data_IF_889912113644
#
_entry.id   IF_889912113644
#
_cell.length_a   1.000
_cell.length_b   1.000
_cell.length_c   1.000
_cell.angle_alpha   90.00
_cell.angle_beta   90.00
_cell.angle_gamma   90.00
#
_symmetry.space_group_name_H-M   'P 1'
#
loop_
_entity.id
_entity.type
_entity.pdbx_description
1 polymer ?
#
# COMPACT_ATOMS: atom_id res chain seq x y z
N UNK A 1 49.62 10.63 0.44
CA UNK A 1 49.51 9.83 1.50
C UNK A 1 49.41 10.77 3.15
N UNK A 2 49.79 12.04 3.27
CA UNK A 2 49.69 12.65 4.29
C UNK A 2 48.50 12.97 4.74
N UNK A 3 47.33 13.29 4.15
CA UNK A 3 46.36 13.34 4.90
C UNK A 3 45.30 12.44 5.20
N UNK A 4 45.69 11.48 5.08
CA UNK A 4 45.50 10.06 6.03
C UNK A 4 45.91 10.14 6.94
N UNK A 5 47.30 10.54 6.96
CA UNK A 5 47.79 10.40 8.25
C UNK A 5 47.49 11.46 9.36
N UNK A 6 47.39 12.39 8.86
CA UNK A 6 47.06 13.95 9.48
C UNK A 6 45.43 13.61 10.00
N UNK A 7 44.83 12.97 9.60
CA UNK A 7 43.29 12.23 9.72
C UNK A 7 42.93 11.40 10.83
N UNK A 8 44.05 10.06 11.09
CA UNK A 8 44.12 9.55 11.82
C UNK A 8 44.52 9.94 13.31
N UNK A 9 46.11 10.62 13.04
CA UNK A 9 46.34 11.33 14.33
C UNK A 9 45.58 11.93 14.73
N UNK A 10 44.90 12.98 14.25
CA UNK A 10 43.52 13.43 15.12
C UNK A 10 42.40 13.35 15.37
N UNK A 11 42.23 12.05 14.76
CA UNK A 11 41.21 10.96 15.41
C UNK A 11 41.71 9.36 16.64
N UNK A 12 42.65 8.93 16.45
CA UNK A 12 42.90 7.88 17.24
C UNK A 12 42.94 7.94 18.61
N UNK A 13 42.73 9.34 19.03
CA UNK A 13 42.50 9.30 21.04
C UNK A 13 40.89 8.83 20.45
N UNK A 14 40.20 8.84 19.51
CA UNK A 14 38.82 8.46 19.30
C UNK A 14 38.63 6.82 19.50
N UNK A 15 39.64 6.80 18.37
CA UNK A 15 39.52 5.06 17.85
C UNK A 15 39.78 4.03 19.43
N UNK A 16 38.91 4.35 20.45
CA UNK A 16 39.29 2.89 20.91
C UNK A 16 38.19 2.22 21.16
N UNK A 17 38.43 1.02 21.60
CA UNK A 17 37.69 -0.02 20.77
C UNK A 17 36.31 0.34 21.83
N UNK A 18 35.90 0.36 23.12
CA UNK A 18 34.83 1.18 23.58
C UNK A 18 33.77 2.05 22.51
N UNK A 19 34.87 2.92 22.11
CA UNK A 19 34.10 3.94 21.73
C UNK A 19 33.45 3.39 19.97
N UNK A 20 34.64 2.61 19.69
CA UNK A 20 34.15 1.79 18.31
C UNK A 20 32.56 1.21 18.66
N UNK A 21 32.58 0.66 19.77
CA UNK A 21 31.48 -0.56 19.61
C UNK A 21 30.50 0.31 20.28
N UNK A 22 30.65 1.38 20.83
CA UNK A 22 29.47 2.33 20.95
C UNK A 22 29.21 2.92 19.97
N UNK A 23 29.56 3.51 18.85
CA UNK A 23 29.40 3.73 17.61
C UNK A 23 28.71 2.92 16.69
N UNK A 24 28.91 1.34 16.70
CA UNK A 24 28.37 0.31 16.60
C UNK A 24 26.97 0.45 16.85
N UNK A 25 27.08 0.37 18.00
CA UNK A 25 25.78 0.03 18.58
C UNK A 25 24.27 1.60 18.17
N UNK A 26 25.14 3.01 17.87
CA UNK A 26 24.00 3.72 17.70
C UNK A 26 23.96 3.70 16.17
N UNK A 27 24.85 3.22 15.56
CA UNK A 27 24.68 2.82 13.96
C UNK A 27 23.36 1.97 14.15
N UNK A 28 23.43 1.10 14.08
CA UNK A 28 22.19 0.06 14.83
C UNK A 28 21.37 0.26 15.49
N UNK A 29 21.06 0.89 16.32
CA UNK A 29 19.77 1.36 16.64
C UNK A 29 19.27 2.55 15.97
N UNK A 30 19.99 3.54 15.61
CA UNK A 30 19.34 4.91 14.42
C UNK A 30 19.30 3.92 13.41
N UNK A 31 19.76 2.84 12.68
CA UNK A 31 19.33 1.92 11.18
C UNK A 31 18.22 1.27 12.03
N UNK A 32 17.73 0.86 13.08
CA UNK A 32 16.36 0.26 13.43
C UNK A 32 15.27 1.09 13.45
N UNK A 33 15.81 2.61 13.99
CA UNK A 33 14.52 3.51 13.75
C UNK A 33 14.12 4.13 12.83
N UNK A 34 14.92 4.04 11.92
CA UNK A 34 15.12 4.37 9.79
C UNK A 34 14.06 3.42 9.78
N UNK A 35 14.01 2.06 9.69
CA UNK A 35 13.10 1.19 9.06
C UNK A 35 11.48 1.00 9.75
N UNK A 36 12.36 1.50 11.13
CA UNK A 36 10.27 1.32 11.67
C UNK A 36 9.45 3.00 11.50
N UNK A 37 10.38 3.95 10.64
CA UNK A 37 9.92 5.49 10.88
C UNK A 37 9.31 5.11 9.20
N UNK A 38 9.89 4.35 8.39
CA UNK A 38 9.18 3.93 7.29
C UNK A 38 7.65 3.75 7.19
N UNK A 39 7.29 2.78 7.78
CA UNK A 39 6.25 1.62 7.97
C UNK A 39 4.82 2.95 8.23
N UNK A 40 4.98 4.12 9.07
CA UNK A 40 3.42 5.18 9.69
C UNK A 40 3.02 5.30 7.95
N UNK A 41 1.96 4.80 8.16
CA UNK A 41 0.49 5.15 7.19
C UNK A 41 0.53 6.34 7.15
N UNK A 42 0.60 7.39 6.11
CA UNK A 42 0.16 8.79 5.65
C UNK A 42 -0.90 8.61 4.35
N UNK A 43 -1.41 10.34 4.65
CA UNK A 43 -2.48 10.09 3.47
C UNK A 43 -1.38 10.59 1.95
N UNK A 44 -2.05 10.06 1.35
CA UNK A 44 -1.48 11.18 0.19
C UNK A 44 -2.34 10.36 -1.36
N UNK A 45 -1.86 11.55 -2.23
CA UNK A 45 -2.58 10.89 -3.62
C UNK A 45 -1.58 10.32 -4.59
N UNK A 46 -2.00 9.06 -6.08
CA UNK A 46 -1.05 9.14 -6.44
C UNK A 46 -1.45 8.84 -8.06
N UNK A 47 -1.05 9.30 -8.56
CA UNK A 47 -1.17 9.59 -9.94
C UNK A 47 -0.56 8.17 -10.62
N UNK A 48 -0.86 7.42 -11.15
CA UNK A 48 -0.67 5.78 -11.94
C UNK A 48 -0.83 5.86 -13.81
N UNK A 49 0.12 4.86 -14.23
CA UNK A 49 0.01 4.31 -15.51
C UNK A 49 -0.26 6.07 -16.86
N UNK A 50 0.63 7.18 -16.05
CA UNK A 50 0.61 8.08 -17.15
C UNK A 50 -0.15 9.11 -17.35
N UNK A 51 -1.09 8.99 -15.89
CA UNK A 51 -2.27 9.96 -15.72
C UNK A 51 -3.53 9.04 -15.93
N UNK A 52 -3.78 7.57 -16.01
CA UNK A 52 -4.91 7.16 -16.61
C UNK A 52 -5.57 6.65 -15.36
N UNK A 53 -4.94 6.40 -14.00
CA UNK A 53 -5.64 5.66 -12.81
C UNK A 53 -4.88 6.84 -11.80
N UNK A 54 -6.05 7.47 -10.95
CA UNK A 54 -5.70 8.31 -9.91
C UNK A 54 -5.87 7.69 -8.50
N UNK A 55 -5.10 7.48 -7.35
CA UNK A 55 -5.32 7.41 -6.43
C UNK A 55 -5.37 7.84 -5.09
N UNK A 56 -6.37 8.25 -4.43
CA UNK A 56 -6.66 9.00 -3.15
C UNK A 56 -6.57 8.22 -1.52
N UNK A 57 -5.74 8.03 -1.23
CA UNK A 57 -6.11 7.28 0.13
C UNK A 57 -4.85 7.25 1.10
N UNK A 58 -4.43 5.91 1.94
CA UNK A 58 -3.60 5.51 2.79
C UNK A 58 -2.07 5.06 2.00
N UNK A 59 -1.06 5.71 2.26
CA UNK A 59 -0.07 4.92 1.31
C UNK A 59 1.18 4.58 2.87
N UNK A 60 2.00 3.53 2.82
CA UNK A 60 2.38 2.71 3.45
C UNK A 60 3.81 2.68 2.54
N UNK A 61 4.94 3.13 3.11
CA UNK A 61 6.12 2.57 1.74
C UNK A 61 5.93 3.27 0.33
N UNK A 62 4.97 3.90 0.01
CA UNK A 62 4.85 4.48 -1.26
C UNK A 62 3.58 3.80 -2.14
N UNK A 63 3.19 2.11 -1.25
CA UNK A 63 2.31 1.77 -1.67
C UNK A 63 0.90 2.04 -1.11
N UNK A 64 -0.13 1.83 -1.65
CA UNK A 64 -1.30 2.13 -1.78
C UNK A 64 -1.82 0.77 -0.75
N UNK A 65 -2.32 1.21 0.72
CA UNK A 65 -2.29 0.34 1.57
C UNK A 65 -3.31 0.62 2.60
N UNK A 66 -4.74 -0.04 3.59
CA UNK A 66 -5.64 0.25 3.94
C UNK A 66 -6.72 1.10 3.22
N UNK A 67 -7.10 2.08 3.94
CA UNK A 67 -8.48 2.44 2.97
C UNK A 67 -7.91 3.66 1.92
N UNK A 68 -8.81 3.71 0.81
CA UNK A 68 -8.60 4.85 -0.09
C UNK A 68 -9.44 4.20 -1.64
N UNK A 69 -9.54 5.31 -2.18
CA UNK A 69 -10.50 5.42 -3.78
C UNK A 69 -9.21 5.37 -5.00
N UNK A 70 -9.49 4.48 -6.06
CA UNK A 70 -8.68 4.54 -6.76
C UNK A 70 -10.16 4.99 -7.79
N UNK A 71 -9.71 6.04 -8.63
CA UNK A 71 -10.62 6.44 -10.08
C UNK A 71 -9.80 5.60 -11.52
N UNK A 72 -10.37 5.32 -12.27
CA UNK A 72 -10.10 5.04 -13.55
C UNK A 72 -10.30 6.01 -15.01
N UNK A 73 -9.41 5.74 -15.63
CA UNK A 73 -9.83 7.03 -16.74
C UNK A 73 -10.72 6.72 -17.71
N UNK A 74 -11.62 5.55 -17.55
CA UNK A 74 -12.71 4.54 -18.15
C UNK A 74 -14.18 5.21 -16.80
N UNK A 75 -13.68 6.11 -16.15
CA UNK A 75 -14.64 6.48 -15.30
C UNK A 75 -15.23 5.12 -14.34
N UNK A 76 -14.20 4.06 -14.38
CA UNK A 76 -14.65 3.43 -13.22
C UNK A 76 -14.19 3.50 -11.98
N UNK A 77 -14.38 3.40 -11.08
CA UNK A 77 -14.15 3.55 -9.24
C UNK A 77 -14.05 2.53 -8.61
N UNK A 78 -13.17 2.27 -8.05
CA UNK A 78 -12.96 1.12 -6.25
C UNK A 78 -12.90 2.25 -5.28
N UNK A 79 -13.88 2.09 -4.14
CA UNK A 79 -13.47 2.69 -2.78
C UNK A 79 -13.55 1.47 -1.94
N UNK A 80 -12.84 1.47 -0.81
CA UNK A 80 -12.04 0.05 0.12
C UNK A 80 -10.74 0.13 0.18
N UNK A 81 -10.82 -1.17 1.00
CA UNK A 81 -9.59 -1.99 0.93
C UNK A 81 -8.49 -2.24 0.33
N UNK A 82 -7.10 -1.67 0.60
CA UNK A 82 -5.83 -2.11 -0.24
C UNK A 82 -4.98 -2.28 0.34
N UNK A 83 -4.08 -3.87 -0.30
CA UNK A 83 -2.73 -4.30 0.62
C UNK A 83 -1.68 -4.60 -0.59
N UNK A 84 -1.11 -3.73 -0.56
CA UNK A 84 0.34 -3.47 -1.24
C UNK A 84 -0.45 -2.94 -2.99
N UNK A 85 -0.97 -2.63 -2.74
CA UNK A 85 -1.85 -2.18 -4.29
C UNK A 85 -2.54 -2.27 -5.21
N UNK A 86 -3.29 -3.61 -4.43
CA UNK A 86 -4.40 -4.19 -4.78
C UNK A 86 -5.83 -3.75 -3.78
N UNK A 87 -6.86 -4.36 -4.59
CA UNK A 87 -7.84 -4.37 -4.15
C UNK A 87 -7.90 -5.76 -2.69
N UNK A 88 -8.24 -5.56 -1.32
CA UNK A 88 -8.09 -6.43 -0.72
C UNK A 88 -8.66 -6.44 0.61
N UNK A 89 -9.43 -7.10 1.04
CA UNK A 89 -10.63 -6.42 1.91
C UNK A 89 -12.29 -6.28 1.23
N UNK A 90 -12.20 -5.40 2.16
CA UNK A 90 -13.80 -4.94 1.70
C UNK A 90 -13.99 -3.36 1.25
N UNK A 91 -14.77 -3.65 -0.09
CA UNK A 91 -14.93 -2.19 -0.58
C UNK A 91 -15.84 -2.57 -1.69
N UNK A 92 -16.16 -1.07 -2.95
CA UNK A 92 -16.91 -1.14 -3.52
C UNK A 92 -16.53 -0.68 -4.93
N UNK A 93 -17.03 -1.37 -6.06
CA UNK A 93 -16.33 -1.23 -7.43
C UNK A 93 -17.51 -0.65 -7.70
N UNK A 94 -17.21 0.18 -8.63
CA UNK A 94 -18.51 1.17 -9.19
C UNK A 94 -18.05 1.23 -10.69
N UNK A 95 -18.35 0.23 -11.81
CA UNK A 95 -18.35 0.86 -13.34
C UNK A 95 -19.39 1.85 -13.48
N UNK A 96 -18.59 2.80 -14.98
CA UNK A 96 -19.02 3.62 -15.56
C UNK A 96 -20.43 3.00 -16.20
N UNK A 97 -20.39 1.93 -16.60
CA UNK A 97 -21.31 1.48 -17.13
C UNK A 97 -22.78 1.27 -16.31
N UNK A 98 -22.73 1.26 -15.66
CA UNK A 98 -23.90 1.25 -14.26
C UNK A 98 -23.71 0.46 -13.16
N UNK A 99 -23.19 -0.30 -13.51
CA UNK A 99 -23.63 -1.52 -12.06
C UNK A 99 -22.12 -1.73 -11.24
N UNK A 100 -22.52 -2.01 -10.16
CA UNK A 100 -22.09 -1.71 -8.42
C UNK A 100 -21.63 -3.70 -7.98
N UNK A 101 -20.73 -3.61 -7.45
CA UNK A 101 -20.51 -4.48 -6.75
C UNK A 101 -20.02 -3.98 -5.24
N UNK A 102 -20.26 -4.13 -4.03
CA UNK A 102 -20.37 -4.01 -2.88
C UNK A 102 -19.67 -5.05 -1.82
N UNK A 103 -19.00 -5.88 -1.82
CA UNK A 103 -18.08 -6.97 -0.67
C UNK A 103 -16.47 -7.07 -0.76
N UNK A 104 -16.43 -8.41 -0.26
CA UNK A 104 -15.43 -8.66 -0.41
C UNK A 104 -14.38 -9.13 -1.86
N UNK A 105 -13.33 -8.51 -1.44
CA UNK A 105 -11.74 -8.57 -2.25
C UNK A 105 -10.76 -9.22 -1.99
N UNK A 106 -10.57 -10.25 -3.16
CA UNK A 106 -8.71 -10.68 -3.10
C UNK A 106 -8.10 -10.45 -4.08
N UNK A 107 -6.50 -10.24 -3.60
CA UNK A 107 -6.32 -10.06 -5.30
C UNK A 107 -6.78 -9.59 -6.54
N UNK A 108 -7.29 -7.99 -5.91
CA UNK A 108 -7.93 -7.46 -7.08
C UNK A 108 -9.34 -7.48 -7.36
N UNK A 109 -9.70 -9.17 -6.86
CA UNK A 109 -11.38 -9.68 -7.65
C UNK A 109 -12.17 -9.93 -6.77
N UNK A 110 -13.26 -9.81 -6.84
CA UNK A 110 -14.33 -10.20 -6.11
C UNK A 110 -14.88 -11.60 -5.72
N UNK A 111 -14.46 -11.51 -4.51
CA UNK A 111 -13.86 -13.05 -4.00
C UNK A 111 -14.64 -13.29 -2.38
N UNK A 112 -15.66 -13.99 -1.78
CA UNK A 112 -15.77 -13.75 -0.62
C UNK A 112 -17.33 -13.46 -1.01
N UNK A 113 -18.08 -12.88 0.35
CA UNK A 113 -19.32 -12.33 0.37
C UNK A 113 -19.96 -10.98 0.11
N UNK A 114 -20.74 -10.45 -0.98
CA UNK A 114 -20.80 -9.50 -1.07
C UNK A 114 -22.26 -9.41 -2.44
N UNK A 115 -22.66 -7.77 -3.02
CA UNK A 115 -23.82 -7.94 -3.68
C UNK A 115 -23.57 -6.87 -4.90
N UNK A 116 -23.53 -7.59 -5.98
CA UNK A 116 -23.51 -7.31 -7.19
C UNK A 116 -24.97 -6.81 -7.82
N UNK A 117 -25.15 -5.23 -7.70
CA UNK A 117 -26.44 -4.73 -8.63
C UNK A 117 -25.64 -4.20 -10.11
N UNK A 118 -27.03 -4.58 -10.90
CA UNK A 118 -26.39 -4.63 -12.50
C UNK A 118 -26.97 -3.06 -12.90
N UNK A 119 -27.06 -2.73 -13.74
CA UNK A 119 -27.65 -1.60 -14.75
C UNK A 119 -29.11 -1.50 -14.74
N UNK A 120 -30.12 -2.67 -14.68
CA UNK A 120 -31.41 -2.98 -15.01
C UNK A 120 -31.89 -2.94 -13.25
N UNK A 121 -30.77 -3.06 -12.16
CA UNK A 121 -31.22 -2.43 -10.94
C UNK A 121 -31.25 -4.21 -10.11
N UNK A 122 -31.28 -5.44 -10.85
CA UNK A 122 -31.25 -7.21 -10.74
C UNK A 122 -29.68 -6.79 -9.73
N UNK A 123 -30.50 -7.97 -8.72
CA UNK A 123 -29.32 -7.79 -7.27
C UNK A 123 -29.28 -9.19 -7.07
N UNK A 124 -27.83 -9.33 -7.30
CA UNK A 124 -27.09 -10.83 -7.25
C UNK A 124 -26.48 -10.80 -5.81
N UNK A 125 -26.88 -11.32 -4.58
CA UNK A 125 -26.69 -11.33 -3.46
C UNK A 125 -25.86 -12.87 -2.73
N UNK A 126 -24.40 -13.04 -2.45
CA UNK A 126 -24.18 -14.17 -2.03
C UNK A 126 -22.49 -13.84 -2.61
N UNK A 127 -22.14 -15.83 -2.08
CA UNK A 127 -20.54 -15.94 -2.43
C UNK A 127 -20.02 -16.05 -3.86
N UNK A 128 -19.22 -15.10 -3.64
CA UNK A 128 -18.36 -14.97 -5.35
C UNK A 128 -17.01 -15.35 -5.26
N UNK A 129 -16.33 -15.66 -6.51
CA UNK A 129 -14.71 -16.42 -6.38
C UNK A 129 -14.72 -15.69 -7.77
N UNK A 130 -13.78 -15.35 -7.13
CA UNK A 130 -12.86 -14.65 -8.69
C UNK A 130 -13.72 -13.66 -9.47
N UNK A 131 -14.45 -13.22 -9.33
CA UNK A 131 -15.70 -12.71 -10.18
C UNK A 131 -17.05 -13.37 -10.37
N UNK A 132 -16.82 -14.47 -10.37
CA UNK A 132 -18.22 -15.74 -10.64
C UNK A 132 -18.85 -15.64 -9.48
N UNK A 133 -20.37 -14.73 -9.20
CA UNK A 133 -21.17 -15.77 -8.95
C UNK A 133 -21.43 -17.08 -8.51
N UNK A 134 -21.50 -17.76 -7.44
CA UNK A 134 -21.87 -18.86 -7.15
C UNK A 134 -23.37 -19.56 -6.54
N UNK A 135 -24.46 -18.49 -6.59
CA UNK A 135 -25.53 -18.95 -5.89
C UNK A 135 -26.30 -18.94 -7.37
N UNK A 136 -25.94 -19.52 -8.48
CA UNK A 136 -26.92 -19.54 -9.44
C UNK A 136 -27.72 -21.02 -9.24
N UNK A 137 -29.12 -20.80 -8.81
CA UNK A 137 -30.19 -21.91 -8.95
C UNK A 137 -30.38 -22.20 -10.14
#
# INVERSE_FOLDING_TARGET
MDKVKEFYEKYKVYLTRQNLELLAVTVIVLSAILVFTSGIPGKGVLTLDQGKIKYDGTLVRGKMNGQGTMTFQNGDSYSGQFRNGIFDGKGTFTSQAGWKYEGDFSKGQADGQGKLTTEGNVVYEGTFKQGIYQNAH
#
